data_IF_666834623070
#
_entry.id   IF_666834623070
#
_cell.length_a   1.000
_cell.length_b   1.000
_cell.length_c   1.000
_cell.angle_alpha   90.00
_cell.angle_beta   90.00
_cell.angle_gamma   90.00
#
_symmetry.space_group_name_H-M   'P 1'
#
loop_
_entity.id
_entity.type
_entity.pdbx_description
1 polymer ?
#
# COMPACT_ATOMS: atom_id res chain seq x y z
N UNK A 1 9.27 8.94 1.78
CA UNK A 1 8.51 7.93 2.59
C UNK A 1 8.58 8.04 3.94
N UNK A 2 7.91 7.99 4.82
CA UNK A 2 8.30 7.58 6.33
C UNK A 2 7.54 6.54 7.00
N UNK A 3 8.87 6.30 7.54
CA UNK A 3 8.28 4.83 8.33
C UNK A 3 8.49 5.04 10.16
N UNK A 4 7.35 4.69 10.58
CA UNK A 4 7.56 5.25 11.95
C UNK A 4 6.63 3.60 12.90
N UNK A 5 6.92 4.09 14.48
CA UNK A 5 6.08 3.43 15.16
C UNK A 5 5.14 4.14 15.79
N UNK A 6 4.06 3.13 16.14
CA UNK A 6 3.50 3.66 17.38
C UNK A 6 3.71 3.08 18.71
N UNK A 7 3.37 3.59 20.28
CA UNK A 7 3.89 3.65 20.91
C UNK A 7 2.61 1.95 21.71
N UNK A 8 3.57 1.25 22.43
CA UNK A 8 2.75 0.10 23.29
C UNK A 8 1.55 0.57 23.99
N UNK A 9 0.12 0.10 24.52
CA UNK A 9 -0.17 0.39 25.11
C UNK A 9 0.25 1.10 26.21
N UNK A 10 0.90 -0.17 27.40
CA UNK A 10 2.02 0.38 28.65
C UNK A 10 2.19 1.23 28.32
N UNK A 11 2.90 1.95 27.38
CA UNK A 11 3.28 3.54 27.13
C UNK A 11 2.30 4.59 28.17
N UNK A 12 1.25 3.73 27.40
CA UNK A 12 0.05 4.78 28.07
C UNK A 12 -0.51 5.85 27.14
N UNK A 13 -1.60 6.37 27.38
CA UNK A 13 -2.71 7.38 26.23
C UNK A 13 -2.20 8.85 26.04
N UNK A 14 -1.63 9.34 26.52
CA UNK A 14 -0.61 10.20 26.55
C UNK A 14 0.48 10.57 25.62
N UNK A 15 0.90 9.19 25.12
CA UNK A 15 2.40 8.87 24.61
C UNK A 15 1.58 8.35 23.04
N UNK A 16 0.90 8.20 23.24
CA UNK A 16 0.10 7.40 21.75
C UNK A 16 -0.81 8.90 21.41
N UNK A 17 -1.55 9.14 22.26
CA UNK A 17 -1.53 11.05 21.60
C UNK A 17 -1.12 11.63 20.82
N UNK A 18 0.90 11.87 21.59
CA UNK A 18 1.07 12.17 21.09
C UNK A 18 2.11 11.75 19.56
N UNK A 19 2.34 10.63 19.36
CA UNK A 19 2.33 9.74 18.67
C UNK A 19 1.61 10.10 17.26
N UNK A 20 -0.06 9.80 17.42
CA UNK A 20 -0.97 10.16 16.78
C UNK A 20 -0.75 11.14 15.86
N UNK A 21 -1.16 12.45 17.04
CA UNK A 21 -0.65 13.96 16.50
C UNK A 21 0.71 14.12 15.17
N UNK A 22 2.03 13.24 15.53
CA UNK A 22 2.82 13.55 15.13
C UNK A 22 2.77 12.60 13.82
N UNK A 23 2.07 11.83 13.75
CA UNK A 23 1.53 10.62 12.34
C UNK A 23 1.03 11.80 11.71
N UNK A 24 0.14 12.46 11.79
CA UNK A 24 -1.07 13.39 11.01
C UNK A 24 -0.11 14.25 10.61
N UNK A 25 0.95 15.19 11.24
CA UNK A 25 1.78 15.88 10.98
C UNK A 25 2.59 15.42 10.07
N UNK A 26 3.35 14.48 10.11
CA UNK A 26 3.97 13.63 9.26
C UNK A 26 3.81 13.43 7.66
N UNK A 27 2.38 12.88 7.91
CA UNK A 27 1.51 12.38 6.65
C UNK A 27 1.05 13.85 5.70
N UNK A 28 1.31 15.28 6.02
CA UNK A 28 1.16 16.36 5.36
C UNK A 28 2.61 16.30 4.78
N UNK A 29 3.55 15.81 5.21
CA UNK A 29 5.28 16.20 4.29
C UNK A 29 6.11 14.95 3.96
N UNK A 30 4.89 13.90 3.63
CA UNK A 30 5.33 12.52 2.99
C UNK A 30 4.52 12.08 1.71
N UNK A 31 5.23 11.06 0.93
CA UNK A 31 3.94 10.71 -0.40
C UNK A 31 3.50 9.46 0.23
N UNK A 32 4.11 8.85 1.19
CA UNK A 32 3.13 7.57 1.58
C UNK A 32 3.95 7.26 3.34
N UNK A 33 3.50 7.26 4.28
CA UNK A 33 3.80 6.65 5.57
C UNK A 33 3.55 5.34 5.76
N UNK A 34 4.65 4.49 6.25
CA UNK A 34 4.16 3.42 6.70
C UNK A 34 4.43 3.24 8.17
N UNK A 35 3.11 2.62 8.86
CA UNK A 35 2.70 2.85 10.68
C UNK A 35 2.71 1.54 10.62
N UNK A 36 3.30 1.07 11.98
CA UNK A 36 4.33 0.23 12.30
C UNK A 36 3.55 0.25 13.54
N UNK A 37 1.93 -0.11 14.04
CA UNK A 37 1.71 -0.86 15.72
C UNK A 37 2.40 -1.40 16.61
N UNK A 38 3.46 -1.18 17.71
CA UNK A 38 4.24 -1.63 18.32
C UNK A 38 3.35 -3.01 19.07
N UNK A 39 2.17 -2.26 19.15
CA UNK A 39 1.29 -3.22 20.15
C UNK A 39 1.05 -4.75 19.55
N UNK A 40 1.21 -4.58 17.82
CA UNK A 40 1.50 -5.72 16.90
C UNK A 40 2.42 -6.84 17.41
N UNK A 41 3.68 -6.36 18.02
CA UNK A 41 4.20 -7.39 18.20
C UNK A 41 3.95 -8.34 19.21
N UNK A 42 3.19 -8.12 20.14
CA UNK A 42 2.47 -8.86 21.11
C UNK A 42 2.07 -10.40 20.45
N UNK A 43 1.94 -10.49 19.45
CA UNK A 43 1.67 -11.99 18.41
C UNK A 43 2.69 -12.56 18.23
N UNK A 44 3.94 -12.14 18.11
CA UNK A 44 4.97 -12.76 17.67
C UNK A 44 5.62 -12.78 19.31
N UNK A 45 5.52 -12.27 20.29
CA UNK A 45 6.16 -12.38 21.36
C UNK A 45 5.57 -13.68 22.66
N UNK A 46 6.55 -14.07 23.40
CA UNK A 46 6.43 -14.99 23.82
C UNK A 46 6.22 -14.56 25.60
N UNK A 47 6.36 -15.65 26.14
CA UNK A 47 5.92 -15.49 28.03
C UNK A 47 7.25 -14.94 28.07
N UNK A 48 8.27 -15.23 27.69
CA UNK A 48 10.11 -15.01 28.33
C UNK A 48 10.55 -14.22 27.75
N UNK A 49 9.64 -12.92 26.71
CA UNK A 49 10.45 -11.99 26.00
C UNK A 49 10.39 -11.00 27.03
N UNK A 50 11.10 -10.73 27.27
CA UNK A 50 11.94 -9.19 27.99
C UNK A 50 11.07 -7.96 27.42
N UNK A 51 11.75 -6.71 28.34
CA UNK A 51 10.92 -5.59 27.91
C UNK A 51 12.07 -5.24 27.22
N UNK A 52 13.49 -5.28 27.00
CA UNK A 52 14.27 -4.86 25.80
C UNK A 52 14.23 -5.67 25.00
N UNK A 53 13.45 -6.85 24.73
CA UNK A 53 13.50 -7.65 23.53
C UNK A 53 12.30 -7.07 22.95
N UNK A 54 11.64 -7.09 23.64
CA UNK A 54 10.26 -6.13 22.53
C UNK A 54 10.27 -4.62 22.30
N UNK A 55 11.48 -3.85 22.68
CA UNK A 55 11.94 -2.79 21.60
C UNK A 55 12.90 -2.99 21.43
N UNK A 56 13.98 -4.18 21.07
CA UNK A 56 14.41 -4.67 19.90
C UNK A 56 13.90 -5.40 18.63
N UNK A 57 12.48 -5.73 18.74
CA UNK A 57 11.86 -6.16 18.27
C UNK A 57 11.02 -5.22 17.02
N UNK A 58 11.17 -4.11 17.97
CA UNK A 58 10.27 -2.87 17.15
C UNK A 58 10.89 -2.10 16.45
N UNK A 59 12.40 -2.11 17.09
CA UNK A 59 13.74 -1.95 15.61
C UNK A 59 14.07 -2.72 14.93
N UNK A 60 14.02 -3.63 14.89
CA UNK A 60 14.06 -4.95 13.98
C UNK A 60 13.13 -4.99 12.62
N UNK A 61 11.90 -4.38 13.36
CA UNK A 61 10.76 -4.46 12.60
C UNK A 61 10.60 -2.74 11.40
N UNK A 62 10.98 -1.89 12.10
CA UNK A 62 11.57 -0.77 11.74
C UNK A 62 12.89 -0.54 10.64
N UNK A 63 13.74 -1.53 11.18
CA UNK A 63 14.58 -1.39 10.24
C UNK A 63 14.05 -2.39 8.76
N UNK A 64 13.73 -3.30 8.85
CA UNK A 64 12.82 -4.46 8.00
C UNK A 64 11.92 -3.64 7.19
N UNK A 65 11.02 -2.66 7.77
CA UNK A 65 10.70 -1.63 6.54
C UNK A 65 11.15 -1.09 5.90
N UNK A 66 12.57 -0.22 6.40
CA UNK A 66 13.34 0.37 5.09
C UNK A 66 14.02 -0.60 4.32
N UNK A 67 14.06 -1.24 5.09
CA UNK A 67 15.10 -2.44 4.20
C UNK A 67 14.82 -3.20 3.57
N UNK A 68 13.03 -3.46 3.34
CA UNK A 68 12.37 -4.07 2.26
C UNK A 68 12.17 -3.44 1.11
N UNK A 69 12.16 -1.54 1.55
CA UNK A 69 12.06 -0.94 -0.27
C UNK A 69 13.57 -0.66 -0.36
N UNK A 70 14.17 -0.46 0.45
CA UNK A 70 15.68 0.17 -0.26
C UNK A 70 16.80 -0.94 -0.59
N UNK A 71 16.50 -2.33 -0.49
CA UNK A 71 17.35 -3.22 -0.71
C UNK A 71 17.09 -3.42 -2.17
N UNK A 72 15.50 -3.52 -2.61
CA UNK A 72 15.16 -3.98 -4.29
C UNK A 72 15.96 -2.60 -4.95
N UNK A 73 16.16 -1.72 -4.62
CA UNK A 73 16.89 -0.36 -5.55
C UNK A 73 18.81 -0.63 -5.50
N UNK A 74 18.66 -1.33 -4.04
CA UNK A 74 20.55 -1.36 -3.85
C UNK A 74 21.28 -2.71 -3.95
N UNK A 75 20.41 -3.64 -3.50
CA UNK A 75 20.72 -5.02 -3.66
C UNK A 75 20.83 -5.54 -5.35
N UNK A 76 21.64 -6.59 -5.85
CA UNK A 76 21.68 -7.18 -6.56
C UNK A 76 20.62 -8.14 -6.64
N UNK A 77 19.68 -8.36 -7.68
CA UNK A 77 18.57 -9.16 -7.67
C UNK A 77 18.41 -10.24 -9.12
N UNK A 78 17.68 -11.06 -9.27
CA UNK A 78 17.11 -11.21 -10.37
C UNK A 78 16.29 -10.33 -11.32
N UNK A 79 15.41 -9.91 -10.47
CA UNK A 79 14.55 -9.16 -10.55
C UNK A 79 14.53 -7.88 -9.85
N UNK A 80 15.23 -7.01 -10.66
CA UNK A 80 15.31 -5.47 -10.29
C UNK A 80 14.21 -4.78 -10.41
N UNK A 81 13.98 -4.09 -9.77
CA UNK A 81 13.17 -2.61 -9.79
C UNK A 81 14.02 -1.07 -10.03
N UNK A 82 13.61 -0.76 -11.03
CA UNK A 82 13.79 0.53 -10.96
C UNK A 82 13.34 1.47 -9.73
N UNK A 83 13.84 3.00 -9.69
CA UNK A 83 13.77 4.04 -8.98
C UNK A 83 12.03 4.27 -9.69
N UNK A 84 11.59 4.39 -10.43
CA UNK A 84 10.49 4.66 -11.61
C UNK A 84 9.47 4.02 -10.74
N UNK A 85 9.43 2.78 -11.02
CA UNK A 85 8.54 1.46 -10.37
C UNK A 85 8.35 1.79 -8.84
N UNK A 86 9.17 1.66 -8.35
CA UNK A 86 8.73 2.14 -6.73
C UNK A 86 8.19 3.45 -6.27
N UNK A 87 8.66 4.37 -7.34
CA UNK A 87 8.30 5.63 -6.97
C UNK A 87 6.92 5.87 -7.37
N UNK A 88 6.37 4.68 -8.21
CA UNK A 88 5.32 4.60 -9.04
C UNK A 88 3.55 4.10 -7.53
N UNK A 89 4.36 3.10 -6.82
CA UNK A 89 3.75 2.51 -5.67
C UNK A 89 3.48 3.57 -4.69
N UNK A 90 4.81 4.14 -4.28
CA UNK A 90 5.03 4.63 -3.27
C UNK A 90 4.16 5.80 -3.56
N UNK A 91 3.98 6.47 -4.78
CA UNK A 91 3.39 8.13 -4.59
C UNK A 91 1.82 7.75 -4.31
N UNK A 92 1.01 6.63 -4.50
CA UNK A 92 0.05 6.27 -3.97
C UNK A 92 -0.31 7.09 -2.89
N UNK A 93 -0.84 8.24 -2.51
CA UNK A 93 -1.15 8.93 -1.37
C UNK A 93 -2.11 7.87 -0.41
N UNK A 94 -1.75 8.03 0.67
CA UNK A 94 -2.45 7.22 1.90
C UNK A 94 -1.33 6.80 3.18
N UNK A 95 -1.99 5.78 3.61
CA UNK A 95 -1.66 4.82 4.62
C UNK A 95 -0.81 3.74 3.96
N UNK A 96 0.28 3.34 4.60
CA UNK A 96 0.80 1.77 4.00
C UNK A 96 0.71 1.04 5.15
N UNK A 97 0.67 -0.01 4.28
CA UNK A 97 0.62 -0.94 5.58
C UNK A 97 2.15 -2.35 5.08
N UNK A 98 2.93 -2.74 6.38
CA UNK A 98 3.39 -3.58 5.27
C UNK A 98 3.67 -5.11 6.37
N UNK A 99 3.95 -6.04 5.67
CA UNK A 99 4.08 -7.45 6.25
C UNK A 99 5.80 -7.88 5.94
N UNK A 100 5.98 -9.18 7.04
CA UNK A 100 7.24 -9.83 6.63
C UNK A 100 7.23 -11.12 6.86
N UNK A 101 8.13 -12.34 6.07
CA UNK A 101 7.69 -13.47 6.53
C UNK A 101 8.97 -14.02 6.23
N UNK A 102 9.68 -15.21 6.90
CA UNK A 102 10.48 -15.51 6.76
C UNK A 102 9.98 -17.56 7.10
N UNK A 103 10.74 -18.12 6.05
CA UNK A 103 10.54 -19.94 6.46
C UNK A 103 12.08 -20.40 5.71
N UNK A 104 11.53 -21.33 5.90
CA UNK A 104 13.40 -22.14 5.51
C UNK A 104 12.57 -24.03 5.72
N UNK A 105 13.17 -24.79 4.88
CA UNK A 105 13.36 -25.70 4.46
C UNK A 105 11.53 -26.32 3.39
N UNK A 106 11.20 -27.53 3.21
CA UNK A 106 10.33 -27.51 1.91
C UNK A 106 9.01 -26.84 1.77
N UNK A 107 9.11 -26.48 0.91
CA UNK A 107 7.88 -25.19 0.92
C UNK A 107 7.97 -23.65 1.54
N UNK A 108 8.97 -23.42 2.04
CA UNK A 108 9.46 -22.02 1.85
C UNK A 108 8.79 -21.03 2.00
N UNK A 109 8.69 -20.92 0.54
CA UNK A 109 7.79 -20.27 -0.59
C UNK A 109 6.36 -20.35 -0.19
N UNK A 110 5.86 -21.16 -0.34
CA UNK A 110 4.16 -20.91 0.65
C UNK A 110 4.40 -20.17 1.55
N UNK A 111 5.53 -20.92 2.67
CA UNK A 111 4.94 -20.28 4.17
C UNK A 111 5.71 -19.12 4.34
N UNK A 112 6.68 -18.27 3.58
CA UNK A 112 6.74 -17.71 4.04
C UNK A 112 6.06 -16.21 2.98
N UNK A 113 5.43 -16.46 2.39
CA UNK A 113 4.29 -15.81 1.49
C UNK A 113 3.18 -16.06 2.86
N UNK A 114 2.28 -16.68 3.25
CA UNK A 114 1.12 -17.03 4.16
C UNK A 114 1.75 -16.31 5.46
N UNK A 115 3.11 -16.46 5.89
CA UNK A 115 3.58 -15.81 7.18
C UNK A 115 3.28 -14.20 6.90
N UNK A 116 3.80 -13.79 5.75
CA UNK A 116 3.66 -12.49 5.21
C UNK A 116 2.36 -11.54 5.43
N UNK A 117 0.91 -12.23 4.76
CA UNK A 117 -0.02 -12.03 4.53
C UNK A 117 -0.63 -11.98 6.31
N UNK A 118 -0.62 -13.15 6.83
CA UNK A 118 -1.15 -13.64 7.90
C UNK A 118 -0.52 -12.53 8.95
N UNK A 119 0.35 -11.74 8.44
CA UNK A 119 1.12 -10.74 9.15
C UNK A 119 -0.33 -9.86 9.70
N UNK A 120 -0.75 -9.71 10.94
CA UNK A 120 -1.91 -8.90 12.02
C UNK A 120 -1.38 -7.44 11.52
N UNK A 121 -0.53 -6.91 10.71
CA UNK A 121 -0.49 -5.72 10.01
C UNK A 121 -1.11 -5.36 8.71
N UNK A 122 -1.61 -7.20 8.15
CA UNK A 122 -1.96 -6.89 6.71
C UNK A 122 -3.18 -7.34 6.89
N UNK A 123 -3.87 -7.95 7.90
CA UNK A 123 -5.51 -8.29 8.46
C UNK A 123 -6.46 -7.19 7.02
N UNK A 124 -6.52 -5.94 6.48
CA UNK A 124 -7.11 -5.36 5.98
C UNK A 124 -6.87 -4.85 5.20
N UNK A 125 -5.89 -5.67 4.21
CA UNK A 125 -5.31 -5.33 2.28
C UNK A 125 -6.21 -5.21 1.73
N UNK A 126 -7.32 -6.65 1.84
CA UNK A 126 -7.95 -7.57 1.37
C UNK A 126 -9.86 -6.66 1.21
N UNK A 127 -9.26 -6.31 2.26
CA UNK A 127 -10.54 -5.08 2.87
C UNK A 127 -10.63 -3.83 2.67
N UNK A 128 -9.50 -3.13 2.61
CA UNK A 128 -8.96 -1.73 2.70
C UNK A 128 -8.99 -1.33 1.25
N UNK A 129 -8.96 -2.29 0.24
CA UNK A 129 -8.56 -1.51 -1.52
C UNK A 129 -7.34 -1.42 -1.52
N UNK A 130 -5.67 -1.85 -0.95
CA UNK A 130 -4.84 -1.49 -1.27
C UNK A 130 -4.47 -1.15 -3.07
N UNK A 131 -4.21 0.13 -3.93
CA UNK A 131 -4.43 0.60 -5.03
C UNK A 131 -2.88 0.08 -5.46
N UNK A 132 -1.92 -0.29 -4.62
CA UNK A 132 -0.66 -0.68 -5.02
C UNK A 132 0.35 -1.87 -4.13
N UNK A 133 0.64 -2.82 -4.52
CA UNK A 133 1.48 -3.78 -3.53
C UNK A 133 2.52 -3.76 -3.88
N UNK A 134 3.75 -3.58 -3.42
CA UNK A 134 4.97 -3.71 -3.70
C UNK A 134 5.48 -5.35 -2.86
N UNK A 135 5.78 -5.99 -3.56
CA UNK A 135 6.30 -7.21 -3.24
C UNK A 135 7.75 -7.85 -3.49
N UNK A 136 8.45 -7.60 -2.37
CA UNK A 136 9.98 -8.21 -2.52
C UNK A 136 10.06 -9.81 -2.04
N UNK A 137 10.95 -10.39 -2.80
CA UNK A 137 11.46 -12.08 -2.41
C UNK A 137 12.63 -12.00 -2.18
N UNK A 138 12.86 -12.03 -1.08
CA UNK A 138 14.87 -12.65 -0.21
C UNK A 138 14.85 -13.44 0.02
N UNK A 139 16.05 -14.26 -0.56
CA UNK A 139 16.30 -15.82 -0.17
C UNK A 139 18.02 -15.82 -0.54
N UNK A 140 18.67 -16.62 -0.23
CA UNK A 140 20.45 -17.50 -0.77
C UNK A 140 20.24 -17.60 -2.21
N UNK A 141 21.80 -17.54 -2.20
CA UNK A 141 21.77 -18.16 -3.93
C UNK A 141 21.07 -19.64 -4.11
N UNK A 142 20.57 -20.66 -3.17
CA UNK A 142 19.90 -21.67 -3.43
C UNK A 142 18.35 -21.28 -3.60
N UNK A 143 17.83 -20.23 -4.09
CA UNK A 143 16.40 -19.69 -4.24
C UNK A 143 16.14 -19.73 -5.56
N UNK A 144 15.28 -20.94 -5.75
CA UNK A 144 14.80 -21.15 -7.52
C UNK A 144 13.83 -20.40 -8.04
N UNK A 145 13.65 -20.78 -9.30
CA UNK A 145 12.50 -19.35 -9.74
C UNK A 145 11.32 -20.25 -9.65
N UNK A 146 10.98 -21.59 -9.16
CA UNK A 146 9.58 -22.12 -8.85
C UNK A 146 9.30 -21.40 -7.25
N UNK A 147 9.99 -21.58 -6.88
CA UNK A 147 9.50 -20.69 -5.39
C UNK A 147 9.60 -19.51 -5.58
N UNK A 148 10.22 -19.34 -6.31
CA UNK A 148 9.90 -17.19 -6.03
C UNK A 148 7.87 -16.60 -7.06
N UNK A 149 8.10 -17.91 -8.24
CA UNK A 149 6.23 -17.92 -8.66
C UNK A 149 5.28 -18.30 -8.21
N UNK A 150 5.48 -19.30 -6.87
CA UNK A 150 4.79 -20.10 -5.59
C UNK A 150 4.82 -18.84 -5.11
N UNK A 151 5.67 -18.34 -4.73
CA UNK A 151 5.59 -17.22 -3.59
C UNK A 151 4.40 -15.78 -3.86
N UNK A 152 4.66 -15.99 -5.41
CA UNK A 152 4.43 -14.62 -6.38
C UNK A 152 2.76 -15.01 -6.17
N UNK A 153 2.31 -16.08 -6.72
CA UNK A 153 0.90 -16.69 -6.71
C UNK A 153 0.09 -16.54 -5.36
N UNK A 154 0.90 -17.36 -4.41
CA UNK A 154 0.29 -17.25 -2.85
C UNK A 154 -0.29 -15.99 -2.87
N UNK A 155 0.76 -14.58 -2.70
CA UNK A 155 0.41 -13.38 -2.25
C UNK A 155 -0.70 -13.00 -3.22
N UNK A 156 -0.64 -12.88 -4.54
CA UNK A 156 -1.85 -12.64 -5.42
C UNK A 156 -2.91 -13.15 -5.23
N UNK A 157 -3.49 -13.69 -4.56
CA UNK A 157 -4.28 -14.99 -4.56
C UNK A 157 -5.13 -14.45 -3.63
N UNK A 158 -4.54 -13.25 -2.98
CA UNK A 158 -5.00 -12.78 -1.46
C UNK A 158 -5.10 -11.01 -1.76
N UNK A 159 -4.73 -10.67 -3.49
CA UNK A 159 -4.50 -9.56 -3.66
C UNK A 159 -5.72 -8.98 -4.41
N UNK A 160 -6.36 -7.63 -4.08
CA UNK A 160 -7.29 -7.09 -5.29
C UNK A 160 -7.12 -7.31 -6.95
N UNK A 161 -8.00 -8.13 -7.57
CA UNK A 161 -7.28 -7.70 -9.27
C UNK A 161 -7.12 -6.41 -9.73
N UNK A 162 -7.55 -5.42 -9.24
CA UNK A 162 -7.26 -4.29 -9.00
C UNK A 162 -6.09 -3.00 -9.32
N UNK A 163 -5.74 -3.88 -8.60
CA UNK A 163 -4.11 -3.45 -7.71
C UNK A 163 -3.11 -3.82 -9.04
N UNK A 164 -2.16 -2.52 -8.73
CA UNK A 164 -0.54 -2.30 -9.17
C UNK A 164 -0.11 -3.42 -8.13
N UNK A 165 0.22 -4.66 -8.67
CA UNK A 165 1.71 -5.40 -7.72
C UNK A 165 2.60 -5.12 -8.95
N UNK A 166 3.59 -4.76 -8.00
CA UNK A 166 4.81 -4.51 -8.63
C UNK A 166 5.97 -6.12 -7.59
N UNK A 167 6.46 -6.49 -8.57
CA UNK A 167 7.47 -7.69 -7.74
C UNK A 167 8.82 -7.67 -7.97
N UNK A 168 9.71 -7.52 -7.05
CA UNK A 168 10.95 -7.84 -6.75
C UNK A 168 11.61 -8.70 -6.68
N UNK A 169 12.87 -9.48 -6.76
CA UNK A 169 13.95 -10.38 -5.94
C UNK A 169 14.94 -9.77 -5.82
N UNK A 170 15.44 -10.54 -4.53
CA UNK A 170 17.14 -9.90 -4.06
C UNK A 170 17.50 -11.42 -3.47
N UNK A 171 18.87 -10.99 -3.69
CA UNK A 171 19.77 -12.41 -3.32
C UNK A 171 20.73 -11.50 -1.60
N UNK A 172 20.35 -12.39 -0.49
CA UNK A 172 21.32 -11.83 0.52
C UNK A 172 22.22 -13.34 0.96
N UNK A 173 23.32 -13.47 0.38
CA UNK A 173 24.18 -14.72 1.52
C UNK A 173 23.97 -15.47 2.58
N UNK A 174 23.31 -14.18 3.73
CA UNK A 174 23.10 -14.65 4.97
C UNK A 174 21.74 -15.56 4.89
N UNK A 175 20.51 -15.50 4.29
CA UNK A 175 19.81 -16.38 3.97
C UNK A 175 20.01 -17.52 3.59
N UNK A 176 21.17 -18.34 2.86
CA UNK A 176 20.92 -19.48 2.87
C UNK A 176 20.13 -20.37 3.27
N UNK A 177 19.51 -21.17 2.90
CA UNK A 177 18.32 -22.39 3.28
C UNK A 177 17.01 -21.37 4.02
N UNK A 178 16.95 -20.06 3.76
CA UNK A 178 15.62 -19.44 4.09
C UNK A 178 15.16 -18.72 2.82
N UNK A 179 13.98 -18.34 2.80
CA UNK A 179 13.27 -17.31 2.55
C UNK A 179 12.51 -16.45 2.70
N UNK A 180 12.62 -15.35 2.61
CA UNK A 180 12.15 -13.76 3.16
C UNK A 180 10.94 -13.08 2.63
N UNK A 181 9.90 -12.96 2.46
CA UNK A 181 9.03 -12.24 1.73
C UNK A 181 8.81 -10.99 2.39
N UNK A 182 8.61 -10.15 2.19
CA UNK A 182 8.10 -8.36 2.51
C UNK A 182 7.02 -8.18 1.30
N UNK A 183 6.07 -7.23 1.81
CA UNK A 183 4.76 -6.65 1.35
C UNK A 183 4.65 -5.54 1.95
N UNK A 184 4.19 -4.76 0.82
CA UNK A 184 4.16 -3.51 1.34
C UNK A 184 3.09 -2.53 -0.06
N UNK A 185 1.67 -2.70 1.36
CA UNK A 185 0.50 -2.09 0.73
C UNK A 185 0.73 -1.10 0.70
N UNK A 186 -0.01 -0.37 -0.32
CA UNK A 186 -0.09 1.46 -0.15
C UNK A 186 -1.51 1.88 -0.76
N UNK A 187 -2.15 3.30 -0.61
CA UNK A 187 -3.21 3.64 -1.00
C UNK A 187 -4.10 3.18 -0.03
N UNK A 188 -3.95 2.44 1.03
CA UNK A 188 -5.26 2.52 1.76
C UNK A 188 -5.79 3.31 2.14
N UNK A 189 -7.25 3.37 1.38
CA UNK A 189 -8.26 4.38 2.13
C UNK A 189 -8.41 4.10 3.72
N UNK A 190 -8.67 4.56 4.59
CA UNK A 190 -9.15 4.72 6.08
C UNK A 190 -10.97 4.72 5.74
N UNK A 191 -11.59 4.18 6.05
CA UNK A 191 -12.95 4.12 6.35
C UNK A 191 -13.85 5.32 6.49
N UNK A 192 -12.78 6.35 7.02
CA UNK A 192 -13.54 7.65 7.07
C UNK A 192 -13.00 8.77 6.08
N UNK A 193 -12.24 8.41 5.29
CA UNK A 193 -12.00 9.33 3.89
C UNK A 193 -13.18 8.43 2.57
N UNK A 194 -13.62 7.16 2.98
CA UNK A 194 -14.61 6.83 1.78
C UNK A 194 -15.96 7.74 2.32
N UNK A 195 -16.65 8.07 3.23
CA UNK A 195 -17.44 9.30 3.43
C UNK A 195 -17.60 10.47 2.91
N UNK A 196 -15.88 11.18 2.65
CA UNK A 196 -15.93 12.31 1.81
C UNK A 196 -16.01 12.31 0.44
N UNK A 197 -16.21 11.49 -0.05
CA UNK A 197 -16.34 11.80 -1.60
C UNK A 197 -17.18 12.73 -1.60
N UNK A 198 -17.30 13.95 -2.61
CA UNK A 198 -18.58 14.47 -2.90
C UNK A 198 -19.55 13.81 -4.28
N UNK A 199 -20.08 13.51 -3.73
CA UNK A 199 -21.39 13.21 -4.37
C UNK A 199 -22.15 14.38 -5.15
N UNK A 200 -20.99 14.44 -6.55
CA UNK A 200 -21.44 15.49 -7.64
C UNK A 200 -22.75 15.33 -7.67
N UNK A 201 -23.63 15.93 -7.55
CA UNK A 201 -25.38 15.44 -7.79
C UNK A 201 -25.01 16.84 -8.74
N UNK A 202 -25.71 15.73 -10.07
CA UNK A 202 -25.27 16.05 -11.44
C UNK A 202 -26.71 17.02 -11.11
N UNK A 203 -26.50 18.72 -11.64
CA UNK A 203 -27.68 19.40 -11.60
C UNK A 203 -28.53 18.73 -13.01
N UNK A 204 -29.87 19.14 -12.69
CA UNK A 204 -30.82 18.93 -13.81
C UNK A 204 -30.21 19.58 -14.93
N UNK A 205 -30.00 19.45 -15.97
CA UNK A 205 -30.28 20.46 -17.44
C UNK A 205 -31.27 20.58 -17.82
N UNK A 206 -32.17 21.63 -17.34
CA UNK A 206 -33.33 22.29 -18.12
C UNK A 206 -33.00 23.06 -18.97
N UNK A 207 -32.96 23.04 -19.99
CA UNK A 207 -32.45 23.77 -21.04
C UNK A 207 -33.90 24.25 -21.01
N UNK A 208 -34.15 25.28 -21.25
CA UNK A 208 -35.40 26.46 -21.59
C UNK A 208 -35.29 26.13 -23.19
N UNK A 209 -36.68 25.67 -23.77
CA UNK A 209 -36.83 25.91 -24.77
C UNK A 209 -37.59 26.74 -25.70
N UNK A 210 -36.57 28.06 -25.66
CA UNK A 210 -37.39 29.17 -26.47
C UNK A 210 -37.43 28.74 -27.98
N UNK A 211 -39.17 28.94 -28.25
CA UNK A 211 -40.04 28.85 -29.50
C UNK A 211 -39.76 30.09 -30.05
N UNK A 212 -38.28 30.27 -30.77
CA UNK A 212 -38.41 31.52 -31.48
C UNK A 212 -39.84 31.33 -32.88
N UNK A 213 -40.82 32.29 -32.58
CA UNK A 213 -41.89 31.97 -33.58
C UNK A 213 -41.35 32.87 -34.62
N UNK A 214 -41.42 32.70 -36.08
CA UNK A 214 -41.33 33.81 -36.80
C UNK A 214 -42.37 34.36 -37.30
N UNK A 215 -42.89 35.96 -37.57
CA UNK A 215 -43.76 35.94 -37.94
C UNK A 215 -43.63 36.05 -39.87
N UNK A 216 -44.99 35.30 -39.56
CA UNK A 216 -45.22 35.45 -41.18
C UNK A 216 -45.45 37.24 -41.42
N UNK A 217 -44.96 37.97 -42.80
CA UNK A 217 -46.46 38.58 -42.59
C UNK A 217 -46.25 39.04 -44.38
N UNK A 218 -47.25 39.00 -45.42
CA UNK A 218 -47.03 39.06 -46.15
C UNK A 218 -47.43 40.56 -47.04
N UNK A 219 -47.27 41.48 -47.82
CA UNK A 219 -48.03 42.16 -48.44
C UNK A 219 -46.57 43.07 -49.57
N UNK A 220 -46.58 42.24 -50.56
CA UNK A 220 -47.52 43.10 -51.72
C UNK A 220 -47.47 44.46 -52.39
N UNK A 221 -47.19 45.12 -53.38
CA UNK A 221 -47.51 45.84 -54.84
C UNK A 221 -46.63 46.55 -54.73
N UNK A 222 -46.41 46.54 -56.14
CA UNK A 222 -46.88 47.09 -57.49
C UNK A 222 -46.06 48.03 -57.53
N UNK A 223 -45.60 48.47 -59.08
CA UNK A 223 -45.68 49.26 -59.84
C UNK A 223 -44.52 50.07 -60.20
N UNK A 224 -44.01 50.12 -61.74
CA UNK A 224 -44.00 50.54 -62.48
C UNK A 224 -43.06 51.38 -62.92
N UNK A 225 -42.57 51.37 -64.22
CA UNK A 225 -41.98 52.62 -65.18
C UNK A 225 -41.19 53.83 -64.86
N UNK A 226 -39.97 53.55 -65.69
CA UNK A 226 -39.47 54.19 -66.91
C UNK A 226 -38.23 54.04 -67.20
#
# INVERSE_FOLDING_TARGET
>A
VGVVTKPFDFEGQRRMGQAETGIEEMQAHVDTLIVIPNQNLFRIANERTTFADAFHMADTVLHQGVAGVTDLMIKPGQINLDFADIRSVMCEMGKAMMGTGEASGEGRATQAAEAAINNPRLDDISRAGARAVLINVTGGMDMTLFEVDEAANRIRDEIDSDSVIIFGSTFDEKLDGIMRVSIVATGIETAAARREAPTFIKAPTTRPSTVISAPTDIADSTTTAV
#
